data_IF_326687830049
#
_entry.id   IF_326687830049
#
_cell.length_a   1.000
_cell.length_b   1.000
_cell.length_c   1.000
_cell.angle_alpha   90.00
_cell.angle_beta   90.00
_cell.angle_gamma   90.00
#
_symmetry.space_group_name_H-M   'P 1'
#
loop_
_entity.id
_entity.type
_entity.pdbx_description
1 polymer ?
#
# COMPACT_ATOMS: atom_id res chain seq x y z
N UNK A 1 -35.70 50.56 -1.35
CA UNK A 1 -35.39 49.26 -2.13
C UNK A 1 -33.93 49.00 -2.03
N UNK A 2 -33.77 47.87 -1.48
CA UNK A 2 -33.60 46.81 -1.62
C UNK A 2 -31.68 46.00 -1.97
N UNK A 3 -31.59 45.07 -1.38
CA UNK A 3 -30.22 45.35 -0.81
C UNK A 3 -30.18 43.91 -2.13
N UNK A 4 -28.94 44.12 -2.60
CA UNK A 4 -27.50 43.01 -3.05
C UNK A 4 -26.30 43.06 -2.67
N UNK A 5 -26.09 41.70 -1.68
CA UNK A 5 -24.94 41.68 -1.43
C UNK A 5 -23.88 40.69 -2.08
N UNK A 6 -23.31 40.25 -2.72
CA UNK A 6 -22.75 38.96 -3.51
C UNK A 6 -20.98 39.68 -3.89
N UNK A 7 -20.20 38.62 -3.04
CA UNK A 7 -19.14 38.27 -3.09
C UNK A 7 -18.58 37.37 -1.40
N UNK A 8 -19.13 36.74 -1.92
CA UNK A 8 -18.37 34.69 -1.14
C UNK A 8 -17.65 34.11 -2.29
N UNK A 9 -17.13 33.65 -2.29
CA UNK A 9 -15.90 32.71 -2.73
C UNK A 9 -14.45 32.59 -2.91
N UNK A 10 -13.77 32.25 -2.69
CA UNK A 10 -13.89 30.97 -1.68
C UNK A 10 -12.51 30.48 -0.93
N UNK A 11 -12.67 30.01 0.33
CA UNK A 11 -11.45 29.22 0.62
C UNK A 11 -10.80 27.80 -0.26
N UNK A 12 -9.45 28.25 0.38
CA UNK A 12 -7.91 27.39 0.15
C UNK A 12 -8.05 26.39 -1.51
N UNK A 13 -7.24 26.59 -1.57
CA UNK A 13 -6.56 25.78 -2.58
C UNK A 13 -4.79 25.44 -2.29
N UNK A 14 -4.94 24.83 -1.69
CA UNK A 14 -3.24 23.96 -1.36
C UNK A 14 -3.14 22.69 -0.65
N UNK A 15 -3.85 21.32 -1.42
CA UNK A 15 -3.17 19.83 -1.19
C UNK A 15 -3.80 19.25 -2.28
N UNK A 16 -3.22 18.78 -3.17
CA UNK A 16 -3.08 18.13 -4.03
C UNK A 16 -1.61 17.70 -4.30
N UNK A 17 -1.24 16.56 -3.43
CA UNK A 17 -0.20 15.54 -3.10
C UNK A 17 -0.85 14.87 -3.63
N UNK A 18 -1.36 13.81 -4.89
CA UNK A 18 -2.16 13.25 -5.50
C UNK A 18 -1.05 11.78 -5.17
N UNK A 19 -1.41 11.51 -4.28
CA UNK A 19 -0.54 9.71 -4.09
C UNK A 19 -1.09 8.99 -4.46
N UNK A 20 -0.40 8.51 -5.96
CA UNK A 20 -0.98 7.69 -6.66
C UNK A 20 -0.89 6.36 -6.44
N UNK A 21 -0.96 5.82 -4.90
CA UNK A 21 -0.94 4.70 -4.24
C UNK A 21 -2.72 3.89 -4.37
N UNK A 22 -3.28 4.62 -4.80
CA UNK A 22 -4.46 4.15 -5.08
C UNK A 22 -5.46 4.57 -6.39
N UNK A 23 -5.01 4.42 -7.07
CA UNK A 23 -6.34 4.25 -8.55
C UNK A 23 -6.99 2.76 -8.72
N UNK A 24 -6.82 2.02 -7.82
CA UNK A 24 -7.87 1.39 -7.51
C UNK A 24 -8.82 1.86 -6.81
N UNK A 25 -9.58 2.70 -7.14
CA UNK A 25 -10.99 2.81 -6.27
C UNK A 25 -11.22 3.76 -5.46
N UNK A 26 -11.46 4.93 -6.12
CA UNK A 26 -11.98 5.86 -5.34
C UNK A 26 -13.27 5.91 -4.63
N UNK A 27 -13.81 4.95 -4.95
CA UNK A 27 -15.04 4.44 -4.32
C UNK A 27 -14.78 4.20 -2.29
N UNK A 28 -13.67 3.26 -1.87
CA UNK A 28 -13.66 3.47 -1.03
C UNK A 28 -12.74 5.01 0.23
N UNK A 29 -12.04 5.61 -0.33
CA UNK A 29 -11.74 7.49 -0.13
C UNK A 29 -12.51 7.41 1.21
N UNK A 30 -14.07 7.73 1.08
CA UNK A 30 -14.63 8.26 2.48
C UNK A 30 -14.52 7.46 3.41
N UNK A 31 -14.50 5.63 3.15
CA UNK A 31 -13.92 4.82 4.06
C UNK A 31 -12.32 5.23 5.36
N UNK A 32 -11.07 5.36 4.08
CA UNK A 32 -10.11 5.77 4.07
C UNK A 32 -10.40 7.05 5.08
N UNK A 33 -10.87 8.11 4.89
CA UNK A 33 -10.69 9.18 5.36
C UNK A 33 -11.09 9.33 6.16
N UNK A 34 -12.62 8.36 6.88
CA UNK A 34 -12.74 7.99 8.23
C UNK A 34 -12.39 7.19 9.53
N UNK A 35 -11.32 6.32 8.62
CA UNK A 35 -10.58 5.74 9.64
C UNK A 35 -9.37 6.32 9.84
N UNK A 36 -8.74 7.37 8.92
CA UNK A 36 -7.85 8.18 9.35
C UNK A 36 -8.51 9.46 10.39
N UNK A 37 -9.49 9.62 11.00
CA UNK A 37 -9.97 10.78 11.55
C UNK A 37 -10.40 10.07 12.95
N UNK A 38 -10.48 8.50 13.22
CA UNK A 38 -10.44 7.76 14.10
C UNK A 38 -9.28 8.03 15.45
N UNK A 39 -8.04 8.14 14.59
CA UNK A 39 -6.83 8.77 15.78
C UNK A 39 -6.66 7.22 17.19
N UNK A 40 -6.91 6.06 16.76
CA UNK A 40 -6.79 5.00 17.55
C UNK A 40 -6.21 3.95 16.82
N UNK A 41 -5.49 3.60 18.30
CA UNK A 41 -4.26 2.49 17.44
C UNK A 41 -4.94 0.86 17.45
N UNK A 42 -6.30 1.15 17.93
CA UNK A 42 -6.64 -0.37 18.26
C UNK A 42 -7.91 -0.46 16.47
N UNK A 43 -8.12 -2.42 16.09
CA UNK A 43 -8.76 -2.21 15.73
C UNK A 43 -10.08 -2.18 15.21
N UNK A 44 -10.54 -1.30 14.69
CA UNK A 44 -12.19 -0.71 14.13
C UNK A 44 -13.18 -1.74 14.42
N UNK A 45 -14.28 -1.65 15.74
CA UNK A 45 -14.87 -2.67 15.75
C UNK A 45 -16.44 -2.61 14.66
N UNK A 46 -16.46 -3.75 14.69
CA UNK A 46 -17.69 -4.00 13.79
C UNK A 46 -19.27 -3.36 13.86
N UNK A 47 -19.52 -2.76 15.10
CA UNK A 47 -20.45 -1.77 15.66
C UNK A 47 -20.03 -0.55 15.13
N UNK A 48 -18.93 -0.40 15.34
CA UNK A 48 -18.83 1.31 14.54
C UNK A 48 -18.43 0.90 13.26
N UNK A 49 -18.10 0.70 12.46
CA UNK A 49 -18.19 0.41 11.24
C UNK A 49 -19.96 0.36 11.02
N UNK A 50 -20.34 -0.72 11.14
CA UNK A 50 -22.12 -0.51 11.41
C UNK A 50 -22.64 0.77 11.44
N UNK A 51 -22.35 1.67 12.27
CA UNK A 51 -23.00 2.62 12.85
C UNK A 51 -22.50 3.69 11.99
N UNK A 52 -21.21 3.84 11.30
CA UNK A 52 -20.57 4.84 10.35
C UNK A 52 -21.32 4.95 8.51
N UNK A 53 -21.36 3.22 8.77
CA UNK A 53 -22.25 2.74 7.12
C UNK A 53 -23.79 3.16 7.49
N UNK A 54 -24.54 3.37 8.65
CA UNK A 54 -25.39 3.51 8.43
C UNK A 54 -26.10 5.36 8.59
N UNK A 55 -24.91 6.42 9.13
CA UNK A 55 -24.74 7.61 9.19
C UNK A 55 -24.48 7.68 7.86
N UNK A 56 -24.09 7.16 6.83
CA UNK A 56 -23.21 7.07 5.70
C UNK A 56 -24.29 6.54 4.43
N UNK A 57 -25.41 6.45 3.89
CA UNK A 57 -26.23 5.27 3.74
C UNK A 57 -25.72 5.40 2.47
N UNK A 58 -25.58 6.71 1.66
CA UNK A 58 -24.99 6.34 0.32
C UNK A 58 -23.81 5.71 -0.26
N UNK A 59 -23.22 5.65 0.65
CA UNK A 59 -21.76 5.05 0.74
C UNK A 59 -21.77 3.72 0.86
N UNK A 60 -22.87 3.34 2.19
CA UNK A 60 -22.87 1.75 2.15
C UNK A 60 -23.67 1.55 1.05
N UNK A 61 -24.71 1.87 0.68
CA UNK A 61 -25.57 1.40 -0.86
C UNK A 61 -24.31 1.22 -1.51
N UNK A 62 -23.62 1.89 -2.41
CA UNK A 62 -22.86 2.02 -3.66
C UNK A 62 -21.66 0.84 -3.09
N UNK A 63 -21.03 0.58 -1.82
CA UNK A 63 -20.31 -0.15 -1.08
C UNK A 63 -21.03 -1.85 -1.47
N UNK A 64 -21.98 -2.08 -0.89
CA UNK A 64 -23.07 -2.65 -0.83
C UNK A 64 -23.40 -3.28 -2.42
N UNK A 65 -23.74 -2.46 -3.34
CA UNK A 65 -24.18 -3.18 -4.87
C UNK A 65 -23.34 -4.25 -5.27
N UNK A 66 -21.67 -3.96 -4.75
CA UNK A 66 -20.47 -4.97 -5.24
C UNK A 66 -19.88 -5.31 -4.62
N UNK A 67 -20.60 -5.77 -3.25
CA UNK A 67 -19.25 -6.50 -2.53
C UNK A 67 -20.81 -6.72 -1.33
N UNK A 68 -20.54 -8.29 -0.57
CA UNK A 68 -21.07 -8.70 0.58
C UNK A 68 -20.73 -7.84 1.65
N UNK A 69 -22.00 -8.23 2.50
CA UNK A 69 -21.90 -7.58 3.80
C UNK A 69 -20.47 -8.26 4.83
N UNK A 70 -20.14 -9.33 4.69
CA UNK A 70 -18.79 -10.00 4.87
C UNK A 70 -17.51 -9.26 4.48
N UNK A 71 -17.26 -8.90 3.21
CA UNK A 71 -16.38 -8.58 2.13
C UNK A 71 -16.39 -7.11 2.83
N UNK A 72 -17.24 -6.05 2.79
CA UNK A 72 -17.14 -4.74 3.29
C UNK A 72 -16.64 -5.06 5.09
N UNK A 73 -16.99 -5.67 5.89
CA UNK A 73 -16.45 -5.82 6.97
C UNK A 73 -15.37 -5.94 7.12
N UNK A 74 -14.30 -7.00 6.59
CA UNK A 74 -13.08 -7.72 6.40
C UNK A 74 -12.58 -6.39 5.99
N UNK A 75 -12.93 -6.29 4.49
CA UNK A 75 -12.17 -5.03 4.08
C UNK A 75 -11.90 -3.74 4.60
N UNK A 76 -12.62 -3.45 5.35
CA UNK A 76 -12.44 -2.13 6.42
C UNK A 76 -11.68 -2.53 7.05
N UNK A 77 -11.56 -3.63 7.98
CA UNK A 77 -11.12 -3.72 8.89
C UNK A 77 -9.56 -4.07 8.57
N UNK A 78 -9.08 -4.37 7.21
CA UNK A 78 -7.38 -4.81 6.41
C UNK A 78 -7.52 -3.37 6.45
N UNK A 79 -8.01 -2.50 5.98
CA UNK A 79 -7.57 -0.99 5.68
C UNK A 79 -7.19 -0.14 7.23
N UNK A 80 -7.55 -0.79 7.59
CA UNK A 80 -7.58 -0.16 9.07
C UNK A 80 -6.49 -0.39 9.61
N UNK A 81 -5.63 -1.81 9.92
CA UNK A 81 -4.53 -2.77 10.00
C UNK A 81 -3.54 -2.08 9.19
N UNK A 82 -3.84 -2.19 7.83
CA UNK A 82 -2.87 -1.54 7.22
C UNK A 82 -2.07 0.03 7.70
N UNK A 83 -3.40 0.75 7.82
CA UNK A 83 -3.49 2.16 8.70
C UNK A 83 -2.11 2.15 9.75
N UNK A 84 -2.84 1.36 10.75
CA UNK A 84 -2.02 1.27 11.87
C UNK A 84 -0.28 0.92 11.74
N UNK A 85 -0.36 0.08 11.07
CA UNK A 85 1.03 -0.88 10.71
C UNK A 85 1.41 0.62 10.06
N UNK A 86 1.05 1.07 9.29
CA UNK A 86 2.09 2.60 8.81
C UNK A 86 2.05 3.64 10.28
N UNK A 87 0.81 4.32 10.52
CA UNK A 87 1.07 4.96 11.62
C UNK A 87 1.63 4.59 13.15
N UNK A 88 2.03 3.54 12.93
CA UNK A 88 3.48 3.45 14.44
C UNK A 88 4.79 3.14 13.59
N UNK A 89 5.04 3.66 12.47
CA UNK A 89 5.96 3.74 11.95
C UNK A 89 6.29 5.60 11.73
N UNK A 90 5.21 6.16 11.91
CA UNK A 90 4.93 7.43 11.37
C UNK A 90 5.94 8.82 12.67
N UNK A 91 6.47 8.42 13.74
CA UNK A 91 7.04 9.27 14.55
C UNK A 91 8.82 9.37 14.09
N UNK A 92 9.47 8.08 13.11
CA UNK A 92 10.22 8.46 12.37
C UNK A 92 9.89 8.73 10.98
N UNK A 93 10.47 9.70 10.07
CA UNK A 93 10.30 9.95 9.03
C UNK A 93 9.23 11.12 8.17
N UNK A 94 9.02 12.14 9.19
CA UNK A 94 9.24 13.14 7.88
C UNK A 94 11.16 13.11 7.28
N UNK A 95 10.72 13.81 5.73
CA UNK A 95 12.26 13.13 4.98
C UNK A 95 12.65 12.12 4.64
N UNK A 96 13.15 12.12 3.25
CA UNK A 96 13.38 11.51 2.08
C UNK A 96 14.38 10.40 2.54
N UNK A 97 13.61 8.88 1.90
CA UNK A 97 14.69 8.10 1.16
C UNK A 97 15.38 7.15 2.04
N UNK A 98 15.30 5.98 1.42
CA UNK A 98 15.94 4.89 1.80
C UNK A 98 15.71 4.02 2.95
N UNK A 99 15.04 2.28 2.69
CA UNK A 99 14.47 1.40 3.55
C UNK A 99 16.08 0.98 3.98
N UNK A 100 16.14 1.51 5.62
CA UNK A 100 17.67 1.10 6.23
C UNK A 100 17.25 -0.03 6.92
N UNK A 101 17.56 -1.46 6.52
CA UNK A 101 18.39 -2.38 7.00
C UNK A 101 19.35 -2.32 8.02
N UNK A 102 19.88 -2.28 9.33
CA UNK A 102 20.69 -2.06 10.16
C UNK A 102 20.58 -3.81 9.86
N UNK A 103 21.99 -4.37 9.58
CA UNK A 103 22.24 -5.71 9.90
C UNK A 103 24.04 -5.26 10.29
N UNK A 104 24.68 -5.90 12.02
CA UNK A 104 25.46 -5.98 12.23
C UNK A 104 26.76 -6.62 11.33
N UNK A 105 27.64 -5.73 11.45
CA UNK A 105 28.83 -6.63 10.58
C UNK A 105 29.62 -7.56 11.37
N UNK A 106 29.76 -8.77 11.00
CA UNK A 106 30.50 -9.94 11.60
C UNK A 106 31.82 -10.42 10.86
N UNK A 107 32.59 -10.46 10.31
CA UNK A 107 33.32 -10.85 9.14
C UNK A 107 33.49 -12.06 9.72
N UNK A 108 34.44 -13.26 8.45
CA UNK A 108 34.78 -14.13 7.78
C UNK A 108 34.11 -15.25 7.50
N UNK A 109 34.21 -15.31 5.73
CA UNK A 109 34.59 -16.53 4.69
C UNK A 109 33.89 -17.76 5.10
N UNK A 110 33.58 -18.24 4.17
CA UNK A 110 33.09 -19.46 3.42
C UNK A 110 31.62 -20.40 3.63
N UNK A 111 31.29 -20.75 1.96
CA UNK A 111 30.03 -21.19 1.41
C UNK A 111 28.85 -20.79 1.45
N UNK A 112 28.59 -20.02 0.05
CA UNK A 112 27.33 -19.95 -0.36
C UNK A 112 26.24 -21.49 0.33
N UNK A 113 25.40 -20.65 1.10
CA UNK A 113 24.48 -22.29 1.93
C UNK A 113 23.01 -21.02 1.58
N UNK A 114 22.59 -22.05 1.27
CA UNK A 114 20.81 -21.20 0.24
C UNK A 114 20.29 -20.89 1.93
N UNK A 115 20.02 -19.73 1.89
CA UNK A 115 19.14 -18.73 2.77
C UNK A 115 17.52 -19.73 2.97
N UNK A 116 17.20 -20.57 3.56
CA UNK A 116 16.11 -20.79 3.75
C UNK A 116 15.08 -20.28 4.91
N UNK A 117 14.59 -19.00 4.05
CA UNK A 117 12.91 -18.26 5.43
C UNK A 117 12.06 -19.26 5.18
N UNK A 118 11.35 -20.17 6.23
CA UNK A 118 10.53 -21.19 6.52
C UNK A 118 9.81 -20.78 8.04
N UNK A 119 9.29 -20.17 8.56
CA UNK A 119 8.42 -20.57 9.83
C UNK A 119 7.13 -21.18 9.63
N UNK A 120 7.56 -22.56 10.18
CA UNK A 120 6.46 -23.39 10.54
C UNK A 120 6.13 -24.56 9.67
N UNK A 121 5.98 -26.08 9.85
CA UNK A 121 5.90 -27.03 9.23
C UNK A 121 4.40 -27.59 9.13
N UNK A 122 3.74 -28.05 8.31
CA UNK A 122 3.40 -29.50 8.32
C UNK A 122 3.00 -29.99 6.85
N UNK A 123 3.81 -31.07 6.22
CA UNK A 123 3.57 -32.19 5.36
C UNK A 123 2.26 -31.67 4.00
N UNK A 124 3.16 -31.31 3.25
CA UNK A 124 3.04 -31.97 1.68
C UNK A 124 3.73 -31.33 0.27
N UNK A 125 4.69 -31.89 0.72
CA UNK A 125 5.85 -31.82 -0.49
C UNK A 125 5.43 -32.88 -1.52
N UNK A 126 5.05 -32.60 -2.70
CA UNK A 126 5.96 -32.02 -4.13
C UNK A 126 5.37 -31.16 -4.78
N UNK A 127 4.34 -30.82 -4.79
CA UNK A 127 3.68 -29.49 -5.65
C UNK A 127 4.06 -28.11 -5.22
N UNK A 128 4.93 -27.70 -4.55
CA UNK A 128 5.35 -26.10 -3.73
C UNK A 128 6.80 -25.97 -4.73
N UNK A 129 7.48 -27.31 -5.09
CA UNK A 129 9.04 -27.29 -6.02
C UNK A 129 8.46 -26.61 -6.82
N UNK A 130 7.45 -26.84 -8.13
CA UNK A 130 7.35 -26.39 -9.22
C UNK A 130 6.85 -25.36 -9.50
N UNK A 131 5.77 -24.45 -8.48
CA UNK A 131 5.35 -22.82 -7.91
C UNK A 131 6.64 -22.57 -7.67
N UNK A 132 7.69 -22.95 -6.92
CA UNK A 132 9.28 -21.91 -6.49
C UNK A 132 9.65 -22.00 -7.97
N UNK A 133 9.66 -23.35 -8.43
CA UNK A 133 10.78 -22.90 -10.12
C UNK A 133 9.94 -22.42 -10.89
N UNK A 134 8.66 -21.54 -10.96
CA UNK A 134 7.95 -21.23 -11.91
C UNK A 134 8.52 -19.65 -11.73
N UNK A 135 8.23 -19.63 -10.47
CA UNK A 135 8.63 -18.02 -9.67
C UNK A 135 9.98 -17.94 -10.24
N UNK A 136 10.52 -18.46 -9.83
CA UNK A 136 12.66 -18.51 -9.90
C UNK A 136 12.55 -17.84 -11.91
N UNK A 137 11.70 -18.74 -12.82
CA UNK A 137 11.86 -19.00 -13.91
C UNK A 137 11.54 -17.19 -14.74
N UNK A 138 10.13 -17.09 -13.94
CA UNK A 138 9.24 -15.58 -14.16
C UNK A 138 10.67 -14.56 -13.61
N UNK A 139 11.33 -14.52 -12.28
CA UNK A 139 12.29 -13.47 -12.05
C UNK A 139 13.09 -13.36 -12.80
N UNK A 140 14.18 -14.63 -13.61
CA UNK A 140 15.03 -14.46 -14.26
C UNK A 140 14.36 -13.68 -15.55
N UNK A 141 13.06 -14.04 -15.94
CA UNK A 141 12.97 -13.51 -17.06
C UNK A 141 12.65 -12.11 -17.61
N UNK A 142 11.94 -11.78 -16.31
CA UNK A 142 12.01 -10.30 -15.56
C UNK A 142 13.50 -9.53 -15.83
N UNK A 143 14.56 -10.57 -15.32
CA UNK A 143 15.42 -10.02 -15.25
C UNK A 143 16.15 -9.37 -16.36
N UNK A 144 16.42 -10.47 -17.05
CA UNK A 144 16.34 -10.27 -18.90
C UNK A 144 15.93 -9.00 -19.54
N UNK A 145 14.82 -8.70 -19.47
CA UNK A 145 14.27 -7.77 -19.41
C UNK A 145 14.48 -6.34 -19.31
N UNK A 146 14.80 -6.61 -18.09
CA UNK A 146 15.37 -5.11 -17.40
C UNK A 146 16.87 -4.65 -17.91
N UNK A 147 17.72 -5.43 -17.83
CA UNK A 147 19.22 -5.63 -18.34
C UNK A 147 19.04 -4.89 -20.19
N UNK A 148 17.97 -5.30 -20.64
CA UNK A 148 18.34 -5.10 -22.05
C UNK A 148 17.85 -3.59 -21.90
N UNK A 149 16.37 -3.37 -21.20
CA UNK A 149 15.86 -1.64 -21.52
C UNK A 149 17.28 -1.19 -20.75
N UNK A 150 18.36 -1.68 -19.60
CA UNK A 150 19.12 -0.91 -19.06
C UNK A 150 20.45 -0.52 -19.88
N UNK A 151 20.61 -1.22 -21.40
CA UNK A 151 21.29 -1.54 -22.61
C UNK A 151 20.86 -0.56 -23.46
N UNK A 152 19.58 -0.36 -23.30
CA UNK A 152 18.55 0.75 -24.21
C UNK A 152 19.24 2.09 -24.08
N UNK A 153 18.69 2.47 -22.53
CA UNK A 153 18.91 3.50 -21.67
C UNK A 153 20.59 4.26 -22.23
N UNK A 154 21.19 3.27 -22.02
CA UNK A 154 22.52 3.51 -22.02
C UNK A 154 22.89 3.97 -23.30
N UNK A 155 22.48 3.10 -24.02
CA UNK A 155 22.79 3.78 -25.73
C UNK A 155 22.21 5.21 -26.16
N UNK A 156 21.07 5.37 -25.61
CA UNK A 156 20.50 6.49 -25.78
C UNK A 156 21.03 8.11 -25.07
N UNK A 157 21.02 7.80 -23.70
CA UNK A 157 21.76 8.30 -23.08
C UNK A 157 23.34 8.28 -22.69
N UNK A 158 24.00 8.50 -23.58
CA UNK A 158 25.55 8.25 -23.22
C UNK A 158 26.08 9.47 -22.33
N UNK A 159 26.70 9.04 -20.97
CA UNK A 159 27.17 9.60 -20.29
C UNK A 159 28.36 10.99 -20.99
N UNK A 160 27.70 11.75 -20.68
CA UNK A 160 28.76 12.94 -20.74
C UNK A 160 29.66 13.13 -20.71
N UNK A 161 31.39 12.85 -20.93
CA UNK A 161 32.24 12.89 -20.23
C UNK A 161 32.91 14.27 -20.09
N UNK A 162 32.85 14.34 -18.82
CA UNK A 162 32.98 16.22 -18.54
C UNK A 162 34.44 15.89 -18.23
#
# INVERSE_FOLDING_TARGET
MRMDPKAVSSLTENESAFDHRFQRTDQWMPVYSWLESLDTDEVVKSKDILHWLTENAEIREQLSSRHSRYHLMHYIKKCHVKLLKRKGKKVLTLSSSSCSTQMHESKEEKQLSMIQCAGSNVSSLPKDIEIYKAKQEEAVRKYEILLEFEKQLLAAFPKVKT
#
